data_IF_762563807816
#
_entry.id   IF_762563807816
#
_cell.length_a   1.000
_cell.length_b   1.000
_cell.length_c   1.000
_cell.angle_alpha   90.00
_cell.angle_beta   90.00
_cell.angle_gamma   90.00
#
_symmetry.space_group_name_H-M   'P 1'
#
loop_
_entity.id
_entity.type
_entity.pdbx_description
1 polymer ?
#
# COMPACT_ATOMS: atom_id res chain seq x y z
N UNK A 1 -9.79 2.55 2.58
CA UNK A 1 -10.22 3.16 3.62
C UNK A 1 -9.63 3.67 4.90
N UNK A 2 -9.49 2.60 5.71
CA UNK A 2 -8.57 2.29 6.60
C UNK A 2 -7.52 3.20 6.56
N UNK A 3 -6.44 3.37 5.89
CA UNK A 3 -5.05 3.64 5.32
C UNK A 3 -5.41 5.09 5.92
N UNK A 4 -6.52 5.94 5.33
CA UNK A 4 -6.95 7.15 5.88
C UNK A 4 -6.86 7.68 7.02
N UNK A 5 -7.46 6.38 7.81
CA UNK A 5 -7.94 7.03 9.16
C UNK A 5 -6.30 6.51 10.41
N UNK A 6 -5.79 5.88 9.43
CA UNK A 6 -4.63 5.96 10.92
C UNK A 6 -3.53 6.77 10.68
N UNK A 7 -3.70 7.53 9.50
CA UNK A 7 -2.71 8.84 8.89
C UNK A 7 -3.65 10.33 9.46
N UNK A 8 -4.73 9.84 9.20
CA UNK A 8 -5.57 11.22 10.31
C UNK A 8 -5.96 11.03 11.90
N UNK A 9 -5.97 10.16 12.67
CA UNK A 9 -5.85 9.63 14.05
C UNK A 9 -5.60 8.04 14.37
N UNK A 10 -4.21 8.16 14.94
CA UNK A 10 -3.58 6.60 15.48
C UNK A 10 -4.40 6.16 16.62
N UNK A 11 -4.77 7.27 17.64
CA UNK A 11 -5.36 7.20 18.59
C UNK A 11 -6.50 7.04 19.09
N UNK A 12 -7.42 7.16 17.95
CA UNK A 12 -8.67 7.44 18.27
C UNK A 12 -9.57 6.31 17.73
N UNK A 13 -9.12 5.60 17.86
CA UNK A 13 -9.59 3.40 18.09
C UNK A 13 -10.36 3.66 19.82
N UNK A 14 -9.27 3.95 20.63
CA UNK A 14 -9.61 3.44 21.78
C UNK A 14 -10.68 4.55 22.97
N UNK A 15 -11.41 5.28 22.43
CA UNK A 15 -12.78 5.87 22.45
C UNK A 15 -13.80 5.42 22.39
N UNK A 16 -14.42 4.95 23.28
CA UNK A 16 -15.82 3.51 22.53
C UNK A 16 -17.09 4.48 22.04
N UNK A 17 -17.31 5.79 21.76
CA UNK A 17 -18.55 6.41 21.98
C UNK A 17 -17.99 7.93 20.75
N UNK A 18 -17.37 8.39 21.36
CA UNK A 18 -17.23 9.85 20.53
C UNK A 18 -15.87 9.48 19.58
N UNK A 19 -15.08 8.11 19.51
CA UNK A 19 -14.11 7.95 18.27
C UNK A 19 -15.30 7.12 16.91
N UNK A 20 -16.07 6.28 17.39
CA UNK A 20 -16.99 5.54 16.29
C UNK A 20 -18.20 6.89 15.52
N UNK A 21 -18.55 7.46 16.53
CA UNK A 21 -19.47 8.59 15.83
C UNK A 21 -18.63 9.21 14.68
N UNK A 22 -17.70 9.74 15.47
CA UNK A 22 -16.74 10.50 14.20
C UNK A 22 -15.89 9.81 13.34
N UNK A 23 -15.80 8.22 13.36
CA UNK A 23 -15.23 7.55 12.00
C UNK A 23 -16.31 7.07 11.43
N UNK A 24 -17.15 7.35 11.53
CA UNK A 24 -18.83 7.15 10.72
C UNK A 24 -19.09 8.15 9.71
N UNK A 25 -18.80 9.90 10.33
CA UNK A 25 -18.77 10.85 9.72
C UNK A 25 -17.58 11.09 9.02
N UNK A 26 -16.36 10.67 9.36
CA UNK A 26 -15.10 10.74 8.19
C UNK A 26 -15.28 9.48 7.21
N UNK A 27 -16.16 8.63 7.44
CA UNK A 27 -15.80 7.04 6.65
C UNK A 27 -17.31 7.87 5.49
N UNK A 28 -17.79 8.53 5.81
CA UNK A 28 -19.34 9.09 5.00
C UNK A 28 -18.37 10.36 4.19
N UNK A 29 -17.50 11.21 4.44
CA UNK A 29 -17.17 12.15 4.02
C UNK A 29 -15.90 12.04 2.46
N UNK A 30 -14.91 10.51 3.47
CA UNK A 30 -14.03 10.24 2.68
C UNK A 30 -14.70 9.21 1.25
N UNK A 31 -15.79 8.95 1.66
CA UNK A 31 -16.39 7.95 0.16
C UNK A 31 -17.31 8.96 -0.79
N UNK A 32 -17.56 10.17 -0.02
CA UNK A 32 -17.58 11.35 -1.31
C UNK A 32 -16.45 12.01 -2.17
N UNK A 33 -14.78 11.88 -1.13
CA UNK A 33 -13.79 11.88 -2.41
C UNK A 33 -13.31 11.39 -3.17
N UNK A 34 -13.73 11.24 -4.42
CA UNK A 34 -13.42 10.72 -5.68
C UNK A 34 -11.45 10.39 -5.76
N UNK A 35 -11.24 11.66 -5.09
CA UNK A 35 -9.73 11.44 -5.59
C UNK A 35 -8.94 10.52 -4.50
N UNK A 36 -9.52 9.74 -3.50
CA UNK A 36 -9.01 8.26 -3.06
C UNK A 36 -9.39 6.95 -3.45
N UNK A 37 -10.39 7.32 -4.46
CA UNK A 37 -9.96 6.10 -5.76
C UNK A 37 -8.72 5.96 -6.64
N UNK A 38 -8.13 7.35 -6.36
CA UNK A 38 -6.27 7.28 -7.12
C UNK A 38 -5.54 6.42 -6.47
N UNK A 39 -5.99 6.34 -5.02
CA UNK A 39 -4.86 5.49 -4.30
C UNK A 39 -4.95 4.18 -4.12
N UNK A 40 -6.05 3.44 -5.19
CA UNK A 40 -5.92 2.29 -5.36
C UNK A 40 -4.97 1.40 -5.79
N UNK A 41 -4.55 0.13 -5.65
CA UNK A 41 -3.65 -0.59 -6.42
C UNK A 41 -3.76 -0.60 -7.64
N UNK A 42 -3.05 -0.21 -8.54
CA UNK A 42 -2.94 -0.25 -10.33
C UNK A 42 -2.08 -1.71 -10.60
N UNK A 43 -2.81 -2.44 -11.54
CA UNK A 43 -1.86 -3.50 -12.65
C UNK A 43 -2.57 -4.75 -11.83
N UNK A 44 -3.06 -4.88 -10.59
CA UNK A 44 -3.83 -5.85 -9.92
C UNK A 44 -2.49 -6.76 -9.65
N UNK A 45 -3.16 -8.10 -9.41
CA UNK A 45 -1.94 -9.32 -8.88
C UNK A 45 -0.47 -9.40 -9.86
N UNK A 46 -0.64 -8.83 -11.03
CA UNK A 46 0.55 -8.73 -12.03
C UNK A 46 1.74 -8.04 -11.28
N UNK A 47 1.47 -6.69 -10.77
CA UNK A 47 2.36 -5.75 -10.11
C UNK A 47 2.75 -5.94 -8.82
N UNK A 48 1.07 -6.56 -8.12
CA UNK A 48 1.17 -6.39 -6.66
C UNK A 48 1.37 -8.13 -5.85
N UNK A 49 1.45 -9.13 -6.66
CA UNK A 49 1.54 -10.43 -5.93
C UNK A 49 -0.18 -11.01 -5.79
N UNK A 50 0.10 -12.14 -5.87
CA UNK A 50 -1.43 -13.15 -5.82
C UNK A 50 -1.09 -13.74 -4.33
N UNK A 51 -1.76 -15.05 -4.23
CA UNK A 51 -2.24 -15.68 -2.79
C UNK A 51 -1.39 -16.12 -1.99
N UNK A 52 -0.38 -16.84 -3.04
CA UNK A 52 0.97 -17.38 -2.70
C UNK A 52 2.44 -16.40 -3.16
N UNK A 53 2.58 -15.45 -3.74
CA UNK A 53 3.66 -14.62 -4.23
C UNK A 53 3.53 -13.52 -3.73
N UNK A 54 4.47 -12.39 -3.97
CA UNK A 54 4.49 -10.77 -3.89
C UNK A 54 6.28 -10.56 -4.32
N UNK A 55 6.17 -9.21 -5.06
CA UNK A 55 7.82 -8.99 -5.27
C UNK A 55 8.40 -8.88 -4.18
N UNK A 56 7.76 -8.48 -3.65
CA UNK A 56 8.72 -8.47 -2.06
C UNK A 56 8.87 -9.48 -1.09
N UNK A 57 8.84 -10.55 -1.58
CA UNK A 57 8.98 -11.82 -0.82
C UNK A 57 10.19 -11.91 -0.48
N UNK A 58 11.35 -12.64 0.60
CA UNK A 58 12.22 -12.28 1.17
C UNK A 58 12.64 -10.48 1.52
N UNK A 59 11.84 -10.17 1.88
CA UNK A 59 12.05 -8.62 2.58
C UNK A 59 11.94 -9.43 4.33
N UNK A 60 12.72 -8.65 5.09
CA UNK A 60 13.00 -8.65 6.39
C UNK A 60 12.78 -7.35 7.14
N UNK A 61 11.79 -7.74 7.92
CA UNK A 61 11.64 -6.25 8.96
C UNK A 61 12.60 -5.77 10.03
N UNK A 62 13.62 -5.89 9.55
CA UNK A 62 14.61 -5.20 10.81
C UNK A 62 14.48 -4.34 11.13
N UNK A 63 14.12 -3.67 12.57
CA UNK A 63 14.32 -2.98 13.14
C UNK A 63 15.48 -2.51 12.86
N UNK A 64 16.19 -1.16 12.66
CA UNK A 64 17.72 -0.99 12.47
C UNK A 64 18.27 -0.75 13.77
N UNK A 65 18.80 -1.83 14.94
CA UNK A 65 19.20 -1.67 16.00
C UNK A 65 19.64 0.03 16.21
N UNK A 66 19.39 0.88 17.38
CA UNK A 66 20.22 1.78 17.60
C UNK A 66 21.65 1.60 18.45
N UNK A 67 22.42 2.43 17.24
CA UNK A 67 23.76 1.92 18.10
C UNK A 67 23.51 3.03 19.61
N UNK A 68 23.25 2.30 20.56
CA UNK A 68 23.53 2.61 21.79
C UNK A 68 25.38 2.19 22.08
N UNK A 69 26.06 3.43 22.05
CA UNK A 69 27.48 3.29 22.87
C UNK A 69 27.26 3.47 23.66
N UNK A 70 27.16 2.25 24.08
CA UNK A 70 27.46 1.80 25.87
C UNK A 70 28.59 1.23 25.48
N UNK A 71 29.87 1.34 26.20
CA UNK A 71 30.80 0.39 26.18
C UNK A 71 30.62 -0.44 27.65
N UNK A 72 30.24 -1.69 27.10
CA UNK A 72 30.48 -2.31 28.28
C UNK A 72 30.80 -3.69 27.77
N UNK A 73 32.26 -4.32 27.68
CA UNK A 73 33.00 -5.27 27.59
C UNK A 73 32.00 -6.60 28.39
N UNK A 74 31.12 -7.28 27.42
CA UNK A 74 31.19 -8.61 28.23
C UNK A 74 30.68 -10.12 27.12
N UNK A 75 32.55 -10.41 27.59
CA UNK A 75 33.14 -11.66 26.61
C UNK A 75 32.22 -13.30 26.69
N UNK A 76 32.01 -13.85 25.90
CA UNK A 76 31.93 -15.01 25.31
C UNK A 76 30.30 -15.73 25.49
N UNK A 77 30.05 -15.95 24.89
CA UNK A 77 29.70 -17.45 23.74
C UNK A 77 29.28 -17.54 22.51
N UNK A 78 30.43 -18.14 21.88
CA UNK A 78 30.46 -18.73 20.44
C UNK A 78 28.52 -19.33 20.12
N UNK A 79 28.07 -18.75 19.50
CA UNK A 79 27.07 -19.23 18.77
C UNK A 79 26.76 -18.81 17.62
N UNK A 80 26.56 -19.93 16.15
CA UNK A 80 26.92 -19.52 15.07
C UNK A 80 25.08 -18.84 14.98
N UNK A 81 25.24 -17.81 14.43
CA UNK A 81 23.65 -17.53 14.20
C UNK A 81 23.05 -18.07 13.42
N UNK A 82 21.91 -18.86 13.95
CA UNK A 82 21.39 -19.53 13.79
C UNK A 82 20.43 -18.74 12.48
N UNK A 83 20.76 -18.84 11.16
CA UNK A 83 19.87 -18.30 9.47
C UNK A 83 18.26 -19.09 9.84
N UNK A 84 17.63 -18.17 11.26
CA UNK A 84 16.06 -18.87 11.02
C UNK A 84 15.75 -17.67 9.92
N UNK A 85 15.71 -18.49 8.48
CA UNK A 85 14.84 -18.18 7.39
C UNK A 85 13.30 -17.44 7.82
N UNK A 86 13.40 -16.19 7.54
CA UNK A 86 12.36 -15.22 8.31
C UNK A 86 10.72 -16.39 7.24
N UNK A 87 9.89 -16.55 8.06
CA UNK A 87 8.48 -16.79 7.71
C UNK A 87 8.08 -16.22 6.60
N UNK A 88 7.77 -16.86 5.28
CA UNK A 88 7.76 -15.67 4.12
C UNK A 88 6.51 -15.44 4.43
N UNK A 89 6.43 -13.74 4.38
CA UNK A 89 5.17 -12.91 4.36
C UNK A 89 4.37 -13.08 2.84
N UNK A 90 3.30 -12.88 2.91
CA UNK A 90 2.18 -13.05 2.18
C UNK A 90 1.97 -11.95 1.69
N UNK A 91 2.49 -10.60 1.33
CA UNK A 91 2.19 -9.78 0.73
C UNK A 91 1.64 -9.11 -0.38
N UNK A 92 0.73 -10.31 -1.38
CA UNK A 92 -0.28 -10.49 -2.24
C UNK A 92 -1.15 -10.48 -1.94
N UNK A 93 -1.70 -10.63 -0.28
CA UNK A 93 -2.58 -11.04 0.30
C UNK A 93 -3.22 -9.48 0.89
N UNK A 94 -3.19 -8.27 0.22
CA UNK A 94 -3.77 -7.53 0.66
C UNK A 94 -4.52 -7.03 1.77
N UNK A 95 -5.73 -7.72 2.06
CA UNK A 95 -6.92 -7.80 3.17
C UNK A 95 -7.29 -9.74 3.10
N UNK A 96 -6.77 -9.95 4.29
CA UNK A 96 -7.10 -11.50 5.23
C UNK A 96 -7.61 -11.66 6.19
N UNK A 97 -9.28 -12.48 6.50
CA UNK A 97 -9.91 -12.22 7.25
C UNK A 97 -9.49 -12.91 7.96
N UNK A 98 -8.78 -13.14 9.01
CA UNK A 98 -8.13 -13.77 10.41
C UNK A 98 -6.83 -13.77 10.24
N UNK A 99 -5.79 -13.96 10.77
CA UNK A 99 -4.47 -14.18 11.34
C UNK A 99 -3.94 -15.71 10.69
N UNK A 100 -4.85 -16.88 11.26
CA UNK A 100 -5.05 -17.99 10.42
C UNK A 100 -4.56 -18.39 8.73
N UNK A 101 -5.51 -17.42 8.10
CA UNK A 101 -5.85 -16.92 6.77
C UNK A 101 -5.05 -16.65 6.16
N UNK A 102 -4.09 -15.41 6.75
CA UNK A 102 -2.85 -14.56 6.13
C UNK A 102 -1.43 -14.94 6.15
N UNK A 103 -1.57 -16.34 7.24
CA UNK A 103 -0.47 -17.17 7.36
C UNK A 103 -0.41 -18.71 6.99
N UNK A 104 -1.75 -18.90 6.16
CA UNK A 104 -1.87 -20.20 6.06
C UNK A 104 -1.19 -20.28 4.40
N UNK A 105 -0.97 -21.58 3.83
CA UNK A 105 -0.15 -21.89 2.32
C UNK A 105 -1.97 -21.69 1.80
N UNK A 106 -1.31 -20.60 0.34
CA UNK A 106 -2.63 -20.89 -0.60
C UNK A 106 -3.80 -22.04 -0.80
N UNK A 107 -2.78 -23.14 -0.88
CA UNK A 107 -3.74 -24.31 -0.80
C UNK A 107 -4.77 -24.48 0.13
N UNK A 108 -4.97 -24.44 1.39
CA UNK A 108 -5.59 -24.39 2.53
C UNK A 108 -6.72 -23.45 2.62
N UNK A 109 -6.50 -22.10 1.57
CA UNK A 109 -7.68 -21.12 1.57
C UNK A 109 -8.88 -21.84 0.86
N UNK A 110 -10.02 -21.96 1.56
CA UNK A 110 -11.05 -22.16 0.47
C UNK A 110 -11.62 -20.67 0.45
N UNK A 111 -11.84 -19.92 -0.88
CA UNK A 111 -12.29 -18.84 -1.06
C UNK A 111 -13.93 -18.81 -1.51
N UNK A 112 -14.99 -18.70 -1.05
CA UNK A 112 -16.14 -18.40 -1.88
C UNK A 112 -16.73 -17.23 -2.27
N UNK A 113 -17.33 -17.64 -3.94
CA UNK A 113 -17.62 -16.34 -4.34
C UNK A 113 -18.12 -15.50 -3.88
N UNK A 114 -18.37 -13.81 -3.86
CA UNK A 114 -19.24 -13.14 -2.84
C UNK A 114 -19.67 -12.33 -4.12
N UNK A 115 -19.41 -12.38 -5.35
CA UNK A 115 -19.50 -11.12 -6.37
C UNK A 115 -21.32 -11.14 -6.58
N UNK A 116 -21.77 -12.29 -6.48
CA UNK A 116 -23.44 -12.50 -6.74
C UNK A 116 -24.10 -13.03 -5.86
N UNK A 117 -23.07 -13.00 -4.40
CA UNK A 117 -23.75 -13.10 -3.27
C UNK A 117 -25.21 -12.16 -2.91
N UNK A 118 -26.23 -12.61 -2.47
CA UNK A 118 -27.18 -11.51 -2.09
C UNK A 118 -27.22 -10.95 -1.05
N UNK A 119 -26.59 -9.85 -0.59
CA UNK A 119 -26.48 -9.40 0.62
C UNK A 119 -27.53 -9.13 1.28
N UNK A 120 -28.75 -9.24 1.33
CA UNK A 120 -29.99 -9.26 1.72
C UNK A 120 -30.03 -8.23 2.71
N UNK A 121 -31.28 -7.80 3.51
CA UNK A 121 -31.79 -6.66 4.20
C UNK A 121 -31.31 -7.02 5.84
N UNK A 122 -30.79 -5.80 6.42
CA UNK A 122 -30.45 -5.70 7.66
C UNK A 122 -32.43 -5.76 8.29
N UNK A 123 -32.84 -6.72 8.58
CA UNK A 123 -33.89 -6.99 9.38
C UNK A 123 -34.23 -6.32 10.27
N UNK A 124 -33.27 -5.79 11.07
CA UNK A 124 -33.19 -4.96 12.84
C UNK A 124 -33.05 -3.48 12.60
N UNK A 125 -33.38 -2.99 11.03
CA UNK A 125 -33.43 -1.42 11.17
C UNK A 125 -34.48 -0.68 11.40
N UNK A 126 -35.74 -1.50 11.78
CA UNK A 126 -37.14 -0.99 12.47
C UNK A 126 -37.32 -0.51 13.73
N UNK A 127 -36.48 -0.68 14.67
CA UNK A 127 -36.29 0.25 15.93
C UNK A 127 -35.10 1.19 16.17
N UNK A 128 -35.03 2.78 16.00
CA UNK A 128 -34.79 3.57 16.77
C UNK A 128 -33.46 3.40 17.40
N UNK A 129 -32.06 3.70 16.52
CA UNK A 129 -30.34 3.58 17.07
C UNK A 129 -30.17 4.66 16.25
N UNK A 130 -30.06 3.88 15.33
CA UNK A 130 -28.59 4.51 14.22
C UNK A 130 -28.78 5.92 13.46
N UNK A 131 -29.41 7.39 13.88
CA UNK A 131 -29.86 8.00 13.54
C UNK A 131 -28.99 9.05 12.72
N UNK A 132 -27.55 9.35 12.70
CA UNK A 132 -27.28 10.76 11.93
C UNK A 132 -26.28 10.37 10.79
N UNK A 133 -25.64 9.14 10.60
CA UNK A 133 -25.09 8.74 9.37
C UNK A 133 -25.14 7.59 8.60
N UNK A 134 -25.34 7.80 7.53
CA UNK A 134 -26.06 6.68 6.70
C UNK A 134 -25.16 6.53 5.39
N UNK A 135 -24.73 5.12 5.51
CA UNK A 135 -23.68 4.99 4.61
C UNK A 135 -24.06 3.43 3.76
N UNK A 136 -23.46 3.02 3.17
CA UNK A 136 -23.80 2.01 1.99
C UNK A 136 -23.57 0.41 2.55
N UNK A 137 -22.64 0.55 3.83
CA UNK A 137 -22.47 -0.50 5.07
C UNK A 137 -24.22 -0.65 5.19
N UNK A 138 -24.94 -0.30 5.43
CA UNK A 138 -26.07 -0.32 5.58
C UNK A 138 -27.30 -0.89 4.86
N UNK A 139 -27.15 -1.08 3.52
CA UNK A 139 -27.29 -1.61 2.47
C UNK A 139 -26.60 -3.34 2.11
N UNK A 140 -25.25 -3.23 3.29
CA UNK A 140 -24.88 -4.51 3.13
C UNK A 140 -25.37 -5.44 4.40
N UNK A 141 -26.69 -6.07 3.62
CA UNK A 141 -26.75 -7.52 5.52
C UNK A 141 -25.81 -8.26 5.59
N UNK A 142 -26.38 -9.38 6.50
CA UNK A 142 -25.64 -10.51 7.25
C UNK A 142 -24.97 -11.10 6.11
N UNK A 143 -26.23 -11.92 5.02
CA UNK A 143 -25.64 -12.63 3.67
C UNK A 143 -24.73 -11.66 3.04
N UNK A 144 -24.54 -10.36 2.79
CA UNK A 144 -23.09 -9.62 2.40
C UNK A 144 -22.10 -9.66 3.08
N UNK A 145 -21.80 -9.53 3.99
CA UNK A 145 -21.06 -9.29 5.37
C UNK A 145 -20.32 -10.78 5.67
N UNK A 146 -20.92 -11.53 4.98
CA UNK A 146 -20.49 -13.37 5.34
C UNK A 146 -20.19 -13.54 4.10
N UNK A 147 -20.65 -13.17 2.61
CA UNK A 147 -19.85 -13.71 1.29
C UNK A 147 -18.72 -12.97 1.21
N UNK A 148 -18.53 -11.65 1.85
CA UNK A 148 -17.25 -10.68 1.95
C UNK A 148 -16.02 -11.89 2.63
N UNK A 149 -16.56 -12.00 3.92
CA UNK A 149 -15.59 -12.54 5.16
C UNK A 149 -15.20 -14.41 4.72
N UNK A 150 -16.20 -14.62 3.89
CA UNK A 150 -16.19 -16.49 3.18
C UNK A 150 -15.02 -15.94 2.27
N UNK A 151 -14.88 -15.13 1.50
CA UNK A 151 -13.78 -14.94 0.71
C UNK A 151 -12.29 -14.92 1.00
N UNK A 152 -12.50 -14.87 2.28
CA UNK A 152 -10.92 -15.12 3.10
C UNK A 152 -10.05 -13.85 3.14
N UNK A 153 -9.46 -13.88 1.53
CA UNK A 153 -8.39 -13.34 1.25
C UNK A 153 -8.62 -12.65 -0.08
N UNK A 154 -7.83 -11.53 -0.07
CA UNK A 154 -7.80 -10.24 -1.53
C UNK A 154 -7.01 -10.06 -1.91
N UNK A 155 -7.31 -9.74 -3.19
CA UNK A 155 -5.51 -9.46 -3.56
C UNK A 155 -6.08 -8.13 -4.41
N UNK A 156 -4.70 -7.69 -5.08
CA UNK A 156 -5.04 -6.21 -5.79
C UNK A 156 -5.88 -6.52 -7.07
N UNK A 157 -6.09 -7.93 -7.56
CA UNK A 157 -6.94 -8.26 -8.48
C UNK A 157 -8.17 -7.92 -7.85
N UNK A 158 -8.50 -8.64 -6.83
CA UNK A 158 -10.27 -8.76 -6.43
C UNK A 158 -10.72 -7.80 -5.39
N UNK A 159 -9.53 -6.84 -4.92
CA UNK A 159 -9.87 -5.79 -4.00
C UNK A 159 -10.49 -4.95 -4.85
N UNK A 160 -10.30 -4.55 -6.09
CA UNK A 160 -11.41 -3.60 -6.81
C UNK A 160 -12.92 -4.04 -6.92
N UNK A 161 -12.93 -5.30 -7.10
CA UNK A 161 -14.61 -6.31 -6.85
C UNK A 161 -15.30 -5.86 -5.35
N UNK A 162 -14.20 -6.35 -3.94
CA UNK A 162 -14.79 -6.05 -3.10
C UNK A 162 -15.51 -4.46 -2.88
N UNK A 163 -14.47 -3.42 -3.32
CA UNK A 163 -15.62 -1.88 -3.48
C UNK A 163 -16.57 -2.07 -4.04
N UNK A 164 -16.68 -2.42 -5.45
CA UNK A 164 -17.88 -2.40 -5.83
C UNK A 164 -18.90 -3.27 -5.50
N UNK A 165 -18.44 -4.57 -4.79
CA UNK A 165 -19.42 -5.04 -3.91
C UNK A 165 -20.09 -4.05 -2.57
N UNK A 166 -19.10 -3.69 -1.49
CA UNK A 166 -19.35 -2.92 -0.64
C UNK A 166 -19.82 -1.27 -0.92
N UNK A 167 -19.55 -0.52 -1.66
CA UNK A 167 -19.53 0.37 -2.00
C UNK A 167 -20.03 0.54 -3.59
N UNK A 168 -20.93 0.21 -4.12
CA UNK A 168 -21.01 0.52 -5.55
C UNK A 168 -21.35 1.65 -6.02
N UNK A 169 -22.15 3.14 -5.18
CA UNK A 169 -22.55 3.97 -6.11
C UNK A 169 -20.81 5.13 -5.50
N UNK A 170 -20.14 4.47 -4.98
CA UNK A 170 -18.46 5.41 -4.54
C UNK A 170 -17.44 4.64 -5.72
N UNK A 171 -17.71 3.64 -6.46
CA UNK A 171 -17.09 3.04 -7.21
C UNK A 171 -17.54 3.24 -8.82
N UNK A 172 -19.05 3.51 -8.83
CA UNK A 172 -19.62 3.90 -9.65
C UNK A 172 -19.35 5.57 -10.38
N UNK A 173 -18.77 6.43 -9.34
CA UNK A 173 -18.32 7.66 -9.32
C UNK A 173 -16.84 7.49 -9.93
N UNK A 174 -16.23 6.99 -8.96
CA UNK A 174 -14.83 6.98 -9.26
C UNK A 174 -14.19 6.31 -10.47
N UNK A 175 -14.61 5.09 -10.84
CA UNK A 175 -14.57 4.84 -11.61
C UNK A 175 -15.11 5.40 -13.54
N UNK A 176 -15.37 6.74 -13.52
CA UNK A 176 -15.25 7.52 -14.49
C UNK A 176 -13.97 8.13 -14.62
N UNK A 177 -13.55 8.53 -13.76
CA UNK A 177 -11.69 9.34 -13.34
C UNK A 177 -10.74 8.36 -13.64
N UNK A 178 -11.12 7.15 -12.67
CA UNK A 178 -10.03 6.26 -12.49
C UNK A 178 -9.65 5.12 -13.05
N UNK A 179 -9.03 4.44 -13.27
CA UNK A 179 -8.05 3.01 -14.08
C UNK A 179 -7.67 2.45 -13.21
N UNK A 180 -7.28 0.57 -13.20
CA UNK A 180 -6.45 -0.22 -12.04
C UNK A 180 -5.69 -1.24 -13.17
N UNK A 181 -6.02 -0.82 -13.96
CA UNK A 181 -6.04 -2.05 -15.52
C UNK A 181 -4.91 -1.68 -15.77
N UNK A 182 -4.23 -2.87 -16.50
CA UNK A 182 -2.85 -2.75 -17.04
C UNK A 182 -3.23 -2.64 -18.80
N UNK A 183 -2.60 -2.05 -19.61
CA UNK A 183 -2.98 -1.98 -21.31
C UNK A 183 -2.29 -3.47 -22.02
N UNK A 184 -3.40 -3.90 -22.92
CA UNK A 184 -3.01 -4.85 -23.47
C UNK A 184 -2.46 -4.07 -24.82
N UNK A 185 -2.61 -3.30 -25.64
CA UNK A 185 -2.37 -2.32 -27.05
C UNK A 185 -2.20 -1.04 -26.08
N UNK A 186 -0.94 -0.72 -25.78
CA UNK A 186 -1.24 0.71 -25.58
C UNK A 186 -1.59 2.04 -26.66
N UNK A 187 -1.52 1.42 -27.60
CA UNK A 187 -2.00 1.83 -29.34
C UNK A 187 -4.00 2.41 -29.81
N UNK A 188 -3.94 1.67 -28.32
CA UNK A 188 -5.91 1.39 -28.59
C UNK A 188 -6.04 3.00 -28.20
N UNK A 189 -7.38 3.38 -29.46
CA UNK A 189 -7.50 4.99 -29.20
C UNK A 189 -8.36 5.00 -27.59
N UNK A 190 -9.09 4.22 -26.71
CA UNK A 190 -9.69 4.37 -25.68
C UNK A 190 -8.51 4.99 -24.77
N UNK A 191 -7.17 4.41 -24.80
CA UNK A 191 -6.52 5.30 -23.86
C UNK A 191 -6.38 6.45 -24.03
N UNK A 192 -6.80 7.60 -24.64
CA UNK A 192 -6.97 8.89 -24.92
C UNK A 192 -7.74 9.50 -23.91
N UNK A 193 -8.55 8.59 -22.92
CA UNK A 193 -9.80 9.43 -22.57
C UNK A 193 -9.38 9.51 -21.24
N UNK A 194 -9.24 10.34 -20.58
CA UNK A 194 -8.84 11.19 -19.58
C UNK A 194 -8.61 10.47 -17.98
N UNK A 195 -9.53 9.12 -18.06
CA UNK A 195 -9.61 8.19 -17.16
C UNK A 195 -8.59 7.41 -17.18
N UNK A 196 -7.30 7.23 -18.19
CA UNK A 196 -6.29 6.39 -18.39
C UNK A 196 -4.99 6.93 -18.17
N UNK A 197 -5.09 8.42 -17.98
CA UNK A 197 -4.37 9.62 -18.02
C UNK A 197 -3.20 9.32 -16.32
N UNK A 198 -3.96 9.12 -15.22
CA UNK A 198 -3.16 8.93 -13.96
C UNK A 198 -2.85 7.48 -14.09
N UNK A 199 -3.23 6.56 -14.99
CA UNK A 199 -2.73 5.03 -14.76
C UNK A 199 -1.54 5.33 -15.68
N UNK A 200 -0.12 4.89 -15.24
CA UNK A 200 1.28 4.74 -15.79
C UNK A 200 1.66 3.22 -16.49
N UNK A 201 0.09 2.40 -16.21
CA UNK A 201 0.29 1.29 -16.56
C UNK A 201 -0.87 1.37 -17.93
N UNK A 202 -1.31 2.14 -18.42
CA UNK A 202 -2.00 2.47 -19.50
C UNK A 202 -2.10 4.09 -20.16
N UNK A 203 -0.79 4.49 -19.96
CA UNK A 203 -0.58 5.55 -20.69
C UNK A 203 1.02 5.36 -21.26
N UNK A 204 1.46 5.93 -22.31
CA UNK A 204 2.43 5.88 -22.55
C UNK A 204 3.46 7.16 -22.37
N UNK A 205 4.89 7.29 -21.65
CA UNK A 205 5.48 8.59 -21.97
C UNK A 205 5.57 9.30 -23.40
N UNK A 206 5.55 10.60 -23.37
CA UNK A 206 5.68 11.19 -24.27
C UNK A 206 7.01 10.68 -25.37
N UNK A 207 7.26 11.16 -26.55
CA UNK A 207 7.88 10.79 -27.55
C UNK A 207 8.78 12.01 -27.17
N UNK A 208 10.06 12.14 -26.42
CA UNK A 208 10.65 13.21 -26.18
C UNK A 208 12.27 12.33 -25.57
N UNK A 209 12.96 11.99 -26.83
CA UNK A 209 14.43 10.83 -26.51
C UNK A 209 15.32 12.34 -25.57
N UNK A 210 15.03 13.58 -25.61
CA UNK A 210 15.84 14.30 -24.86
C UNK A 210 15.96 14.40 -23.61
N UNK A 211 13.95 13.87 -22.93
CA UNK A 211 13.83 14.28 -21.71
C UNK A 211 14.03 13.63 -20.54
N UNK A 212 14.81 13.56 -19.62
CA UNK A 212 14.99 12.55 -18.46
C UNK A 212 14.06 13.17 -16.96
N UNK A 213 14.24 11.20 -16.93
CA UNK A 213 12.65 11.43 -15.57
C UNK A 213 13.46 10.72 -14.54
N UNK A 214 12.75 11.40 -13.46
CA UNK A 214 13.80 11.39 -11.96
C UNK A 214 12.57 10.59 -10.91
N UNK A 215 12.73 9.40 -10.45
CA UNK A 215 12.08 9.04 -9.59
C UNK A 215 12.40 8.98 -8.19
N UNK A 216 12.00 10.42 -7.69
CA UNK A 216 12.60 10.79 -6.57
C UNK A 216 11.81 10.44 -5.08
N UNK A 217 11.75 9.14 -4.19
CA UNK A 217 11.08 9.13 -3.28
C UNK A 217 12.01 8.43 -1.71
N UNK A 218 11.54 8.54 -0.74
CA UNK A 218 12.10 8.16 0.36
C UNK A 218 11.66 6.60 0.54
N UNK A 219 12.74 5.85 1.20
CA UNK A 219 12.87 4.60 1.97
C UNK A 219 13.48 4.40 2.91
N UNK A 220 12.88 3.22 3.67
CA UNK A 220 13.75 2.63 4.94
C UNK A 220 12.80 2.68 6.30
N UNK A 221 11.60 3.22 5.91
CA UNK A 221 10.26 2.86 7.00
C UNK A 221 9.37 2.15 6.61
N UNK A 222 9.30 1.20 7.99
CA UNK A 222 8.30 0.25 7.54
C UNK A 222 6.80 1.53 7.02
N UNK A 223 6.45 -0.03 6.09
CA UNK A 223 5.44 1.08 5.28
C UNK A 223 4.48 0.04 5.11
N UNK A 224 2.57 0.62 5.18
CA UNK A 224 1.25 -0.41 5.41
C UNK A 224 1.55 -1.44 3.79
N UNK A 225 1.50 -2.24 4.16
CA UNK A 225 1.48 -3.09 2.25
C UNK A 225 0.09 -4.40 2.31
N UNK A 226 0.06 -4.79 3.84
CA UNK A 226 -1.13 -5.41 3.31
C UNK A 226 -2.15 -6.06 5.11
N UNK A 227 -3.02 -6.28 4.96
CA UNK A 227 -4.38 -6.17 6.76
C UNK A 227 -4.61 -7.32 6.88
N UNK A 228 -4.45 -8.03 8.17
CA UNK A 228 -5.34 -8.86 8.66
C UNK A 228 -7.13 -8.10 9.19
N UNK A 229 -8.06 -8.17 8.75
CA UNK A 229 -9.38 -8.59 9.23
C UNK A 229 -10.10 -9.30 10.40
N UNK A 230 -10.91 -8.53 10.74
CA UNK A 230 -11.89 -9.60 11.51
C UNK A 230 -13.51 -9.08 11.09
N UNK A 231 -14.37 -10.00 11.66
CA UNK A 231 -15.79 -9.39 11.60
C UNK A 231 -15.68 -8.49 13.36
N UNK A 232 -16.59 -7.34 13.56
CA UNK A 232 -16.87 -6.95 14.68
C UNK A 232 -18.23 -7.66 15.20
N UNK A 233 -18.06 -8.07 16.46
CA UNK A 233 -18.99 -8.58 17.12
C UNK A 233 -20.29 -7.89 16.66
N UNK A 234 -21.71 -8.20 16.74
CA UNK A 234 -22.93 -8.06 16.55
C UNK A 234 -23.45 -6.77 17.30
N UNK A 235 -23.25 -5.58 16.77
CA UNK A 235 -24.04 -4.84 17.76
C UNK A 235 -24.60 -3.39 16.53
N UNK A 236 -25.58 -3.59 16.33
CA UNK A 236 -26.70 -3.21 15.10
C UNK A 236 -26.38 -1.98 14.57
N UNK A 237 -25.02 -1.10 14.60
CA UNK A 237 -24.97 0.13 13.83
C UNK A 237 -23.27 0.03 13.48
N UNK A 238 -22.60 -1.30 13.87
CA UNK A 238 -20.91 -1.08 13.56
C UNK A 238 -20.53 -1.11 12.24
N UNK A 239 -19.15 -0.74 12.40
CA UNK A 239 -18.45 -1.11 10.85
C UNK A 239 -18.05 -2.51 10.55
N UNK A 240 -18.93 -3.82 9.67
CA UNK A 240 -18.69 -5.35 10.12
C UNK A 240 -16.94 -5.73 10.07
N UNK A 241 -16.27 -4.97 8.91
CA UNK A 241 -14.92 -5.32 8.96
C UNK A 241 -14.02 -4.09 9.58
N UNK A 242 -13.03 -5.46 10.62
CA UNK A 242 -12.43 -4.25 11.23
C UNK A 242 -10.77 -4.58 11.10
N UNK A 243 -10.00 -4.04 11.25
CA UNK A 243 -8.26 -4.51 11.46
C UNK A 243 -8.21 -5.08 12.53
N UNK A 244 -7.87 -6.29 13.09
CA UNK A 244 -7.86 -7.01 13.70
C UNK A 244 -6.19 -7.02 14.61
N UNK A 245 -6.32 -6.12 15.59
CA UNK A 245 -5.08 -5.24 16.24
C UNK A 245 -4.82 -6.47 17.07
N UNK A 246 -5.27 -7.34 17.51
CA UNK A 246 -5.08 -8.46 18.07
C UNK A 246 -3.72 -9.68 17.41
N UNK A 247 -3.87 -8.94 16.29
CA UNK A 247 -2.69 -10.03 14.84
C UNK A 247 -1.49 -9.61 15.17
N UNK A 248 -0.40 -9.96 16.00
CA UNK A 248 0.46 -9.66 16.36
C UNK A 248 1.85 -10.81 15.54
N UNK A 249 2.81 -10.44 15.08
CA UNK A 249 3.41 -11.38 14.90
C UNK A 249 4.69 -12.09 16.40
N UNK A 250 5.12 -12.99 15.91
CA UNK A 250 5.47 -13.81 16.79
C UNK A 250 7.22 -13.59 17.67
N UNK A 251 7.75 -12.31 16.77
CA UNK A 251 9.02 -12.02 17.06
C UNK A 251 9.03 -10.66 17.07
N UNK A 252 9.98 -9.67 17.62
CA UNK A 252 9.77 -8.34 17.32
C UNK A 252 10.42 -7.45 15.87
N UNK A 253 10.90 -8.74 15.04
CA UNK A 253 11.51 -8.40 13.68
C UNK A 253 10.48 -8.90 12.85
N UNK A 254 9.01 -9.16 13.27
CA UNK A 254 8.25 -9.28 12.49
C UNK A 254 7.45 -8.55 11.62
N UNK A 255 7.24 -8.66 10.26
CA UNK A 255 6.80 -7.71 10.03
C UNK A 255 5.01 -7.85 10.16
N UNK A 256 4.64 -8.54 10.54
CA UNK A 256 3.47 -8.29 11.22
C UNK A 256 3.16 -7.64 12.59
N UNK A 257 2.46 -6.08 12.26
CA UNK A 257 2.36 -5.41 13.42
C UNK A 257 0.96 -4.89 14.11
N UNK A 258 0.09 -5.36 14.91
CA UNK A 258 -1.23 -4.90 15.14
C UNK A 258 -2.46 -4.78 13.89
N UNK A 259 -2.50 -6.01 13.56
CA UNK A 259 -3.00 -6.30 12.26
C UNK A 259 -2.55 -5.94 10.57
N UNK A 260 -1.57 -5.21 11.15
CA UNK A 260 -0.97 -4.50 9.52
C UNK A 260 0.82 -5.56 9.36
N UNK A 261 0.92 -6.01 7.67
CA UNK A 261 1.78 -6.21 7.62
C UNK A 261 2.59 -5.13 7.43
N UNK A 262 3.71 -5.14 7.24
CA UNK A 262 4.67 -3.52 6.84
C UNK A 262 5.67 -3.92 5.89
N UNK A 263 5.99 -3.14 4.68
CA UNK A 263 6.91 -3.22 3.50
C UNK A 263 8.47 -2.38 4.02
N UNK A 264 9.01 -2.11 3.00
CA UNK A 264 9.70 -0.84 2.89
C UNK A 264 9.09 -0.28 2.18
N UNK A 265 9.54 1.11 2.17
CA UNK A 265 8.42 2.31 1.82
C UNK A 265 8.93 4.03 2.89
N UNK A 266 8.03 4.99 2.43
CA UNK A 266 8.27 6.28 3.15
C UNK A 266 7.27 6.14 4.07
N UNK A 267 7.11 5.17 5.10
CA UNK A 267 5.46 5.17 6.02
C UNK A 267 4.26 5.31 5.04
N UNK A 268 4.35 5.81 4.07
CA UNK A 268 2.46 6.00 3.34
C UNK A 268 2.58 5.34 2.32
N UNK A 269 3.66 5.07 1.27
CA UNK A 269 3.86 4.78 0.01
C UNK A 269 4.76 3.69 0.43
N UNK A 270 4.56 2.32 -0.12
CA UNK A 270 5.67 1.14 -0.64
C UNK A 270 6.72 1.40 -1.46
N UNK A 271 7.62 1.47 -1.39
CA UNK A 271 8.36 1.04 -2.20
C UNK A 271 8.19 0.59 -3.64
N UNK A 272 7.46 -0.60 -3.68
CA UNK A 272 6.91 -1.05 -5.02
C UNK A 272 6.09 -0.30 -5.58
N UNK A 273 5.28 0.65 -5.33
CA UNK A 273 4.40 1.48 -5.60
C UNK A 273 5.37 2.98 -6.42
N UNK A 274 6.34 3.39 -5.11
CA UNK A 274 6.94 4.74 -5.78
C UNK A 274 8.17 4.37 -7.09
N UNK A 275 8.63 3.04 -6.87
CA UNK A 275 9.86 2.69 -7.45
C UNK A 275 9.86 2.01 -9.03
N UNK A 276 8.69 0.68 -9.49
CA UNK A 276 8.41 0.21 -10.30
C UNK A 276 8.64 0.57 -11.90
N UNK A 277 7.77 1.55 -11.66
CA UNK A 277 7.91 2.33 -12.81
C UNK A 277 9.34 2.37 -13.87
N UNK A 278 10.22 3.36 -12.35
CA UNK A 278 11.33 3.87 -13.14
C UNK A 278 11.88 2.72 -13.17
N UNK A 279 12.32 1.93 -11.94
CA UNK A 279 13.49 0.86 -11.90
C UNK A 279 13.01 -0.02 -13.22
N UNK A 280 12.17 -0.29 -13.40
CA UNK A 280 11.75 -1.52 -14.99
C UNK A 280 10.74 -0.84 -15.95
N UNK A 281 9.37 -1.04 -16.10
CA UNK A 281 8.84 -0.21 -16.77
C UNK A 281 8.76 0.72 -18.02
N UNK A 282 9.77 1.68 -17.44
CA UNK A 282 9.87 3.09 -18.67
C UNK A 282 11.95 2.90 -18.56
N UNK A 283 12.00 2.10 -17.62
CA UNK A 283 13.71 1.72 -17.95
C UNK A 283 14.06 1.21 -19.55
N UNK A 284 14.86 2.13 -20.06
CA UNK A 284 15.77 1.77 -21.52
C UNK A 284 13.76 2.25 -22.33
N UNK A 285 13.94 1.69 -23.79
CA UNK A 285 12.74 1.31 -24.86
C UNK A 285 12.12 0.13 -24.28
N UNK A 286 10.93 0.78 -24.06
CA UNK A 286 9.69 -0.59 -23.55
C UNK A 286 8.03 0.73 -24.14
N UNK A 287 7.59 -0.44 -24.24
CA UNK A 287 6.02 -0.18 -24.79
C UNK A 287 5.92 1.47 -24.14
N UNK A 288 5.57 1.43 -22.58
CA UNK A 288 5.61 2.52 -21.67
C UNK A 288 6.67 3.64 -22.51
N UNK A 289 7.75 3.26 -22.72
CA UNK A 289 8.54 4.34 -22.71
C UNK A 289 9.39 4.30 -24.51
N UNK A 290 8.37 4.66 -25.19
CA UNK A 290 8.64 4.45 -26.71
C UNK A 290 9.61 5.38 -26.95
N UNK A 291 9.76 6.58 -26.52
CA UNK A 291 11.15 7.18 -26.66
C UNK A 291 12.48 7.00 -26.52
N UNK A 292 12.41 5.90 -25.35
CA UNK A 292 13.87 5.46 -24.83
C UNK A 292 14.38 6.55 -23.61
N UNK A 293 12.82 7.29 -23.10
CA UNK A 293 13.89 8.66 -22.21
C UNK A 293 14.64 7.74 -21.09
N UNK A 294 16.00 8.82 -20.62
CA UNK A 294 16.31 8.50 -19.57
C UNK A 294 15.70 8.24 -18.28
N UNK A 295 15.58 7.32 -17.49
CA UNK A 295 15.30 7.68 -16.02
C UNK A 295 16.32 7.09 -15.26
N UNK A 296 16.05 7.58 -14.07
CA UNK A 296 17.11 7.64 -12.39
C UNK A 296 16.39 7.36 -11.44
N UNK A 297 16.38 6.29 -10.36
CA UNK A 297 16.12 6.09 -9.35
C UNK A 297 16.83 7.15 -8.54
N UNK A 298 15.80 7.80 -7.89
CA UNK A 298 16.75 8.23 -6.51
C UNK A 298 16.02 8.46 -5.10
N UNK A 299 16.34 7.02 -4.33
CA UNK A 299 15.90 6.70 -3.24
C UNK A 299 16.58 7.56 -1.85
N UNK A 300 16.06 8.24 -1.21
CA UNK A 300 16.46 8.83 0.29
C UNK A 300 16.46 7.49 1.45
N UNK A 301 17.65 7.32 1.85
CA UNK A 301 17.75 6.39 3.37
C UNK A 301 17.25 7.30 4.31
N UNK A 302 15.59 7.36 5.09
CA UNK A 302 15.73 7.81 6.36
C UNK A 302 16.72 7.48 7.87
N UNK A 303 16.74 8.81 7.84
CA UNK A 303 17.23 8.95 9.06
C UNK A 303 17.01 9.74 10.25
N UNK A 304 16.58 9.19 11.22
CA UNK A 304 15.88 10.25 12.30
C UNK A 304 16.62 10.93 13.00
N UNK A 305 16.16 11.98 12.65
CA UNK A 305 16.77 13.32 14.07
C UNK A 305 17.60 13.04 14.79
N UNK A 306 19.33 13.38 14.98
CA UNK A 306 19.50 12.61 16.56
C UNK A 306 19.18 13.86 17.60
N UNK A 307 18.56 14.50 17.31
CA UNK A 307 17.90 15.18 18.84
C UNK A 307 17.12 15.79 18.75
N UNK A 308 15.58 16.19 19.64
CA UNK A 308 14.16 16.40 19.64
C UNK A 308 14.27 18.36 18.98
N UNK A 309 15.36 18.83 19.03
CA UNK A 309 15.55 20.03 18.81
C UNK A 309 15.80 20.31 17.21
N UNK A 310 16.01 19.18 16.66
CA UNK A 310 16.59 19.36 14.92
C UNK A 310 15.12 18.37 14.04
N UNK A 311 13.83 18.57 15.30
CA UNK A 311 12.23 19.09 14.27
C UNK A 311 12.05 17.72 13.49
N UNK A 312 11.92 18.07 12.16
CA UNK A 312 11.70 17.21 11.09
C UNK A 312 12.71 16.42 10.60
N UNK A 313 13.81 16.74 11.07
CA UNK A 313 15.03 15.43 10.71
C UNK A 313 15.78 16.53 9.12
N UNK A 314 17.08 16.92 8.79
CA UNK A 314 17.05 17.30 7.40
C UNK A 314 17.47 16.01 6.91
N UNK A 315 17.38 15.17 7.33
CA UNK A 315 17.50 13.60 5.96
C UNK A 315 16.07 12.56 6.25
N UNK A 316 15.13 12.98 6.55
CA UNK A 316 14.08 12.26 6.84
C UNK A 316 13.92 11.74 5.07
N UNK A 317 13.45 10.18 5.09
CA UNK A 317 12.17 9.80 4.16
C UNK A 317 11.23 9.66 4.32
N UNK A 318 10.66 10.42 5.29
CA UNK A 318 9.05 10.00 5.75
C UNK A 318 8.48 10.78 4.54
N UNK A 319 7.10 10.64 4.00
CA UNK A 319 6.58 10.72 2.68
C UNK A 319 6.31 12.29 3.31
N UNK A 320 5.41 12.93 4.16
CA UNK A 320 5.82 14.29 4.10
C UNK A 320 7.17 14.93 4.54
N UNK A 321 7.86 15.01 5.42
CA UNK A 321 9.36 14.99 5.95
C UNK A 321 10.17 14.86 4.78
N UNK A 322 10.10 14.10 3.70
CA UNK A 322 11.24 13.84 2.45
C UNK A 322 11.12 15.39 2.06
N UNK A 323 10.33 16.64 2.08
CA UNK A 323 10.55 17.74 1.53
C UNK A 323 11.38 18.62 1.84
N UNK A 324 11.96 18.30 3.91
CA UNK A 324 12.73 19.03 3.88
C UNK A 324 14.12 18.17 3.95
N UNK A 325 14.29 17.13 3.49
CA UNK A 325 15.41 16.27 2.98
C UNK A 325 16.55 17.09 2.43
N UNK A 326 17.63 17.42 2.46
CA UNK A 326 18.54 18.13 2.15
C UNK A 326 19.67 17.35 1.01
N UNK A 327 19.64 16.24 0.76
CA UNK A 327 19.62 15.82 -0.63
C UNK A 327 18.74 15.41 -1.32
N UNK A 328 17.32 15.71 -1.42
CA UNK A 328 16.17 15.49 -2.09
C UNK A 328 16.59 17.22 -2.74
N UNK A 329 16.68 18.01 -1.82
CA UNK A 329 16.51 19.42 -2.25
C UNK A 329 17.57 20.02 -2.72
N UNK A 330 18.80 19.61 -2.64
CA UNK A 330 20.07 19.16 -3.07
C UNK A 330 20.16 19.16 -4.93
N UNK A 331 19.47 18.18 -5.23
CA UNK A 331 18.98 17.28 -6.32
C UNK A 331 18.04 17.92 -7.34
N UNK A 332 16.90 18.37 -6.54
CA UNK A 332 16.13 19.07 -7.38
C UNK A 332 17.11 20.40 -7.85
N UNK A 333 17.94 21.67 -6.91
CA UNK A 333 18.30 22.33 -6.99
C UNK A 333 19.36 22.08 -8.85
N UNK A 334 19.92 21.09 -8.83
CA UNK A 334 20.82 20.67 -9.47
C UNK A 334 20.49 20.23 -10.93
N UNK A 335 18.98 19.99 -10.65
CA UNK A 335 18.44 19.53 -12.25
C UNK A 335 17.96 20.95 -12.68
N UNK A 336 17.30 21.30 -11.84
CA UNK A 336 16.80 23.12 -12.22
C UNK A 336 17.93 24.31 -12.83
N UNK A 337 18.93 23.93 -12.63
CA UNK A 337 20.17 24.69 -12.71
C UNK A 337 20.72 23.61 -14.13
N UNK A 338 20.23 22.53 -14.93
CA UNK A 338 20.52 22.01 -15.81
C UNK A 338 21.44 21.09 -15.64
N UNK A 339 21.67 19.94 -14.41
CA UNK A 339 22.35 19.17 -14.34
C UNK A 339 21.58 18.30 -14.67
N UNK A 340 22.39 17.24 -15.59
CA UNK A 340 22.25 15.78 -16.01
C UNK A 340 21.49 14.79 -15.03
N UNK A 341 21.04 13.66 -15.35
CA UNK A 341 21.16 12.57 -14.18
C UNK A 341 22.20 12.21 -13.96
N UNK A 342 23.22 11.85 -15.33
CA UNK A 342 24.49 11.30 -15.14
C UNK A 342 25.74 12.55 -13.98
N UNK A 343 24.70 13.69 -13.82
CA UNK A 343 26.09 14.59 -13.25
C UNK A 343 25.63 14.50 -11.76
N UNK A 344 24.59 14.44 -11.23
CA UNK A 344 23.62 14.02 -9.90
C UNK A 344 24.12 12.87 -9.58
N UNK A 345 24.78 11.78 -10.13
CA UNK A 345 25.42 10.82 -9.93
C UNK A 345 24.44 9.34 -9.94
N UNK A 346 23.35 9.45 -11.28
CA UNK A 346 22.46 8.62 -11.56
C UNK A 346 21.67 7.87 -10.78
N UNK A 347 21.51 6.97 -10.63
CA UNK A 347 20.85 5.61 -10.15
C UNK A 347 21.43 5.83 -8.52
N UNK A 348 20.39 6.28 -7.80
CA UNK A 348 21.03 5.94 -5.94
C UNK A 348 19.56 5.14 -5.33
N UNK A 349 19.93 3.94 -5.00
CA UNK A 349 19.13 2.59 -4.21
C UNK A 349 19.53 2.14 -3.73
N UNK A 350 19.18 2.24 -2.00
CA UNK A 350 19.29 1.39 -1.04
C UNK A 350 18.10 0.21 -0.64
N UNK A 351 16.74 0.02 -1.45
CA UNK A 351 15.94 -0.67 -1.75
C UNK A 351 16.26 -1.91 -2.56
N UNK A 352 15.64 -2.88 -2.22
CA UNK A 352 15.63 -4.02 -3.41
C UNK A 352 14.69 -3.95 -4.86
N UNK A 353 14.15 -2.70 -5.01
CA UNK A 353 13.48 -2.14 -6.04
C UNK A 353 13.49 -2.92 -7.45
N UNK A 354 15.00 -2.71 -7.93
CA UNK A 354 15.54 -3.79 -8.90
C UNK A 354 15.27 -5.52 -9.21
N UNK A 355 15.26 -5.73 -8.20
CA UNK A 355 15.06 -7.29 -7.37
C UNK A 355 14.15 -7.53 -7.52
N UNK A 356 12.90 -7.29 -6.74
CA UNK A 356 11.88 -6.97 -7.09
C UNK A 356 10.84 -6.91 -8.27
N UNK A 357 11.49 -5.90 -9.09
CA UNK A 357 11.27 -5.88 -10.50
C UNK A 357 11.55 -6.77 -11.76
N UNK A 358 11.89 -7.83 -10.89
CA UNK A 358 12.77 -8.91 -11.97
C UNK A 358 11.48 -10.10 -11.50
N UNK A 359 10.47 -10.17 -10.22
CA UNK A 359 10.18 -10.83 -10.39
C UNK A 359 8.58 -10.82 -10.91
N UNK A 360 8.04 -9.26 -11.44
CA UNK A 360 7.22 -8.71 -11.91
C UNK A 360 6.88 -9.42 -13.26
N UNK A 361 6.09 -9.83 -13.84
CA UNK A 361 6.19 -10.82 -15.17
C UNK A 361 5.37 -9.95 -16.22
N UNK A 362 5.55 -8.71 -16.05
CA UNK A 362 4.75 -7.50 -17.04
C UNK A 362 5.28 -7.17 -18.61
N UNK A 363 4.86 -7.82 -19.73
CA UNK A 363 5.17 -7.81 -20.87
C UNK A 363 5.73 -5.91 -21.10
N UNK A 364 6.81 -6.07 -21.57
CA UNK A 364 7.36 -4.46 -21.61
C UNK A 364 7.60 -4.22 -23.44
#
# INVERSE_FOLDING_TARGET
MSFMYRAIAPEMLDSDFLGLQTLRHLMRMTRTWDSTMSMLPKGGETIWGGLDWSPEDGFECKSKKRKTNDSEVSKDVHGEPVEVNPEPVNFGRMVSFGKDVAEAPASNIEQIEFRDAVKGNNLAHSNTSCRDVWTEYQELGWGGIKAVSDYKAFTAGSIIDLFNFVAPRMMQRGSVHFSYGIADNLDDPKYGHYKYWSNPLETKLPNAPKMEIFSMYGVGIPTERAYVYKLSPQAECYIPFQIDASAEGGDENSCLKGGVYMSNGDETVPVLSSGYMCAKAWRGKTRFNPSGSKTYVREYNHSPPSNLLEGRGTQSGAHVDIMGNFALMEDIIRIAAGATGEEIGGDQVYSDIFKWSEKIKLKL
#
